data_IF_108770081154
#
_entry.id   IF_108770081154
#
_cell.length_a   1.000
_cell.length_b   1.000
_cell.length_c   1.000
_cell.angle_alpha   90.00
_cell.angle_beta   90.00
_cell.angle_gamma   90.00
#
_symmetry.space_group_name_H-M   'P 1'
#
loop_
_entity.id
_entity.type
_entity.pdbx_description
1 polymer ?
#
# COMPACT_ATOMS: atom_id res chain seq x y z
N UNK A 1 13.81 7.27 11.31
CA UNK A 1 13.17 6.45 9.97
C UNK A 1 12.76 5.28 10.22
N UNK A 2 12.31 4.42 10.46
CA UNK A 2 12.31 2.91 10.50
C UNK A 2 12.14 2.72 9.50
N UNK A 3 12.80 1.80 8.34
CA UNK A 3 12.77 1.01 6.92
C UNK A 3 12.34 -0.34 7.05
N UNK A 4 11.29 -0.80 6.51
CA UNK A 4 11.46 -2.68 6.69
C UNK A 4 11.08 -2.78 5.21
N UNK A 5 11.52 -3.72 4.28
CA UNK A 5 11.25 -4.39 3.36
C UNK A 5 10.93 -5.48 3.23
N UNK A 6 10.13 -6.43 2.54
CA UNK A 6 9.49 -7.52 2.53
C UNK A 6 9.58 -7.70 1.01
N UNK A 7 9.17 -9.15 0.53
CA UNK A 7 9.48 -9.58 -0.44
C UNK A 7 8.77 -10.79 -0.51
N UNK A 8 7.82 -10.72 -1.28
CA UNK A 8 6.53 -11.96 -1.42
C UNK A 8 6.57 -12.04 -2.85
N UNK A 9 5.83 -13.45 -3.53
CA UNK A 9 5.72 -13.94 -4.45
C UNK A 9 4.14 -14.81 -4.51
N UNK A 10 4.10 -14.79 -5.96
CA UNK A 10 2.41 -15.29 -6.33
C UNK A 10 2.16 -14.89 -7.77
N UNK A 11 1.44 -15.55 -8.01
CA UNK A 11 0.19 -15.39 -9.72
C UNK A 11 -0.61 -13.70 -9.56
N UNK A 12 -1.19 -13.47 -8.90
CA UNK A 12 -2.16 -12.40 -8.56
C UNK A 12 -1.99 -11.92 -7.45
N UNK A 13 -2.14 -12.93 -6.30
CA UNK A 13 -2.63 -12.13 -4.66
C UNK A 13 -0.98 -12.21 -3.94
N UNK A 14 -0.95 -11.36 -3.23
CA UNK A 14 0.64 -10.59 -2.66
C UNK A 14 0.35 -10.21 -1.27
N UNK A 15 0.55 -10.70 -0.21
CA UNK A 15 0.16 -10.67 1.20
C UNK A 15 1.14 -10.13 1.51
N UNK A 16 1.21 -8.95 2.85
CA UNK A 16 2.50 -8.74 3.70
C UNK A 16 1.79 -8.12 4.54
N UNK A 17 2.38 -7.94 5.94
CA UNK A 17 1.85 -7.53 7.22
C UNK A 17 2.78 -6.41 7.81
N UNK A 18 1.99 -5.09 8.12
CA UNK A 18 3.16 -3.84 8.04
C UNK A 18 2.19 -2.70 9.30
N UNK A 19 3.23 -2.28 10.10
CA UNK A 19 2.54 -1.37 11.16
C UNK A 19 2.01 -0.04 10.15
N UNK A 20 1.02 0.31 9.95
CA UNK A 20 0.50 1.70 8.39
C UNK A 20 0.03 2.67 9.37
N UNK A 21 -0.62 2.29 10.42
CA UNK A 21 -1.35 2.92 11.59
C UNK A 21 -0.32 3.80 12.59
N UNK A 22 0.12 5.29 12.40
CA UNK A 22 1.02 5.77 13.35
C UNK A 22 0.23 6.62 14.87
N UNK A 23 -0.97 6.09 15.22
CA UNK A 23 -1.47 6.89 16.36
C UNK A 23 -0.55 6.62 18.09
N UNK A 24 -0.27 6.99 18.29
CA UNK A 24 0.33 7.27 19.58
C UNK A 24 -0.39 6.56 20.94
N UNK A 25 -1.54 6.20 20.40
CA UNK A 25 -2.80 5.55 21.37
C UNK A 25 -2.53 4.45 21.67
N UNK A 26 -2.25 3.47 20.38
CA UNK A 26 -2.24 2.34 19.53
C UNK A 26 -0.75 1.92 20.10
N UNK A 27 0.53 2.60 20.11
CA UNK A 27 1.80 2.40 20.87
C UNK A 27 1.59 1.73 22.58
N UNK A 28 1.01 2.87 22.98
CA UNK A 28 0.82 3.60 24.65
C UNK A 28 -0.13 2.10 24.70
N UNK A 29 -0.76 1.65 24.15
CA UNK A 29 -2.00 0.14 24.93
C UNK A 29 -1.40 -1.06 25.32
N UNK A 30 -0.14 -1.06 24.27
CA UNK A 30 0.19 -2.64 23.79
C UNK A 30 1.82 -2.97 23.84
N UNK A 31 2.51 -1.73 24.22
CA UNK A 31 3.85 -1.51 23.46
C UNK A 31 4.35 -2.17 22.52
N UNK A 32 3.49 -2.71 21.30
CA UNK A 32 3.67 -3.10 20.15
C UNK A 32 2.53 -2.69 19.05
N UNK A 33 3.37 -1.68 17.91
CA UNK A 33 2.52 -1.19 17.10
C UNK A 33 1.39 -2.19 16.15
N UNK A 34 -0.28 -1.65 16.28
CA UNK A 34 -0.84 -2.84 15.30
C UNK A 34 -0.25 -3.11 14.20
N UNK A 35 0.19 -4.24 13.84
CA UNK A 35 0.23 -4.77 12.32
C UNK A 35 -1.24 -4.81 11.21
N UNK A 36 -1.35 -3.98 10.15
CA UNK A 36 -2.16 -4.53 9.28
C UNK A 36 -1.90 -5.23 8.07
N UNK A 37 -2.54 -6.36 8.11
CA UNK A 37 -2.90 -7.03 6.60
C UNK A 37 -2.88 -6.48 5.93
N UNK A 38 -2.07 -6.49 4.43
CA UNK A 38 -2.23 -5.59 3.24
C UNK A 38 -2.05 -6.78 2.05
N UNK A 39 -2.91 -6.65 1.22
CA UNK A 39 -3.18 -7.51 0.26
C UNK A 39 -3.38 -6.99 -1.40
N UNK A 40 -1.91 -7.41 -2.21
CA UNK A 40 -2.28 -6.42 -3.28
C UNK A 40 -2.81 -7.70 -4.34
N UNK A 41 -3.90 -7.49 -4.92
CA UNK A 41 -4.51 -8.33 -5.98
C UNK A 41 -4.17 -7.65 -7.38
N UNK A 42 -4.05 -8.41 -8.43
CA UNK A 42 -3.22 -7.96 -9.98
C UNK A 42 -4.06 -8.91 -10.66
N UNK A 43 -4.91 -8.07 -11.83
CA UNK A 43 -5.76 -8.68 -12.61
C UNK A 43 -5.11 -7.80 -13.79
N UNK A 44 -4.12 -8.77 -14.60
CA UNK A 44 -3.36 -8.10 -15.61
C UNK A 44 -2.95 -8.91 -17.09
N UNK A 45 -4.13 -9.81 -16.89
CA UNK A 45 -4.35 -10.81 -18.34
C UNK A 45 -6.30 -11.02 -18.56
N UNK A 46 -6.14 -11.45 -19.40
CA UNK A 46 -7.61 -11.34 -19.86
C UNK A 46 -8.66 -10.51 -20.90
N UNK A 47 -10.15 -10.03 -21.15
CA UNK A 47 -10.53 -9.37 -22.22
C UNK A 47 -10.56 -8.55 -21.45
N UNK A 48 -10.11 -8.06 -20.37
CA UNK A 48 -10.76 -6.92 -19.40
C UNK A 48 -9.35 -6.02 -19.15
N UNK A 49 -9.24 -4.94 -19.18
CA UNK A 49 -8.11 -3.78 -18.96
C UNK A 49 -6.98 -4.19 -17.93
N UNK A 50 -6.11 -4.27 -17.65
CA UNK A 50 -5.46 -4.65 -16.45
C UNK A 50 -5.93 -3.40 -15.66
N UNK A 51 -5.76 -4.37 -14.10
CA UNK A 51 -6.38 -3.22 -13.08
C UNK A 51 -5.67 -3.84 -11.81
N UNK A 52 -5.21 -2.99 -10.34
CA UNK A 52 -4.89 -3.57 -9.39
C UNK A 52 -5.96 -2.87 -8.26
N UNK A 53 -5.36 -4.13 -7.26
CA UNK A 53 -6.44 -3.44 -5.96
C UNK A 53 -4.91 -3.47 -4.81
N UNK A 54 -5.15 -2.58 -4.05
CA UNK A 54 -4.67 -2.77 -2.35
C UNK A 54 -5.89 -2.70 -1.59
N UNK A 55 -5.90 -3.81 -0.71
CA UNK A 55 -6.46 -4.07 0.24
C UNK A 55 -5.82 -4.10 1.67
N UNK A 56 -6.71 -3.13 2.53
CA UNK A 56 -6.25 -3.46 3.84
C UNK A 56 -7.16 -3.38 4.97
N UNK A 57 -6.54 -4.85 5.86
CA UNK A 57 -8.09 -5.34 6.59
C UNK A 57 -9.07 -5.67 5.89
N UNK A 58 -9.00 -5.88 4.87
CA UNK A 58 -10.14 -6.87 4.09
C UNK A 58 -10.59 -5.40 3.64
N UNK A 59 -10.44 -4.41 3.76
CA UNK A 59 -10.97 -3.43 2.75
C UNK A 59 -10.31 -2.34 2.15
N UNK A 60 -10.70 -2.08 0.55
CA UNK A 60 -10.40 -2.09 -0.50
C UNK A 60 -9.47 -0.59 -0.48
N UNK A 61 -8.92 0.03 -0.56
CA UNK A 61 -8.17 0.95 -0.48
C UNK A 61 -8.03 2.03 -1.25
N UNK A 62 -6.88 1.34 -2.38
CA UNK A 62 -6.94 2.01 -4.06
C UNK A 62 -7.49 0.48 -4.82
N UNK A 63 -7.89 1.36 -6.21
CA UNK A 63 -8.20 0.33 -7.02
C UNK A 63 -8.05 1.13 -8.05
N UNK A 64 -6.65 0.86 -8.64
CA UNK A 64 -6.33 1.68 -10.33
C UNK A 64 -7.07 0.53 -11.35
N UNK A 65 -7.75 1.23 -12.22
CA UNK A 65 -8.06 0.73 -13.45
C UNK A 65 -7.15 1.23 -14.78
N UNK A 66 -7.04 0.58 -15.72
CA UNK A 66 -6.64 0.92 -16.89
C UNK A 66 -4.84 1.26 -16.80
N UNK A 67 -4.64 0.02 -16.00
CA UNK A 67 -3.21 0.02 -15.55
C UNK A 67 -2.20 0.23 -16.46
N UNK A 68 -2.11 -0.25 -17.34
CA UNK A 68 -1.59 0.08 -18.80
C UNK A 68 -0.98 1.74 -18.76
N UNK A 69 -1.84 2.56 -18.05
CA UNK A 69 -1.70 3.82 -18.15
C UNK A 69 -1.26 4.77 -17.00
N UNK A 70 -1.50 3.66 -15.93
CA UNK A 70 -0.86 4.21 -14.79
C UNK A 70 -0.31 3.52 -13.70
N UNK A 71 0.28 2.71 -14.44
CA UNK A 71 1.73 1.28 -13.72
C UNK A 71 2.51 2.36 -12.89
N UNK A 72 2.59 3.64 -13.25
CA UNK A 72 3.57 4.54 -11.60
C UNK A 72 2.42 5.45 -11.00
N UNK A 73 2.16 5.57 -10.02
CA UNK A 73 1.28 6.65 -9.42
C UNK A 73 0.81 6.50 -7.96
N UNK A 74 0.04 7.26 -6.93
CA UNK A 74 0.44 7.43 -5.76
C UNK A 74 -1.21 7.65 -5.04
N UNK A 75 -1.81 7.33 -3.83
CA UNK A 75 -3.03 7.74 -3.39
C UNK A 75 -2.53 7.62 -2.03
N UNK A 76 -2.89 8.63 -1.05
CA UNK A 76 -3.36 9.05 0.30
C UNK A 76 -4.62 8.31 0.82
N UNK A 77 -4.53 7.31 1.35
CA UNK A 77 -5.63 6.76 2.07
C UNK A 77 -6.11 6.90 3.45
N UNK A 78 -6.84 6.38 4.39
CA UNK A 78 -6.92 6.20 5.44
C UNK A 78 -6.70 4.87 6.25
N UNK A 79 -6.14 4.79 6.66
CA UNK A 79 -5.64 3.40 7.47
C UNK A 79 -6.09 3.62 9.10
N UNK A 80 -7.24 2.99 9.44
CA UNK A 80 -7.40 2.96 10.71
C UNK A 80 -8.07 4.50 11.00
N UNK A 81 -7.11 5.37 11.59
CA UNK A 81 -7.10 7.05 11.72
C UNK A 81 -5.98 7.38 11.25
N UNK A 82 -5.08 7.00 10.76
CA UNK A 82 -4.07 7.36 10.12
C UNK A 82 -3.68 7.80 8.68
N UNK A 83 -3.29 8.92 7.83
CA UNK A 83 -3.50 8.82 6.46
C UNK A 83 -2.18 8.03 5.95
N UNK A 84 -2.40 7.46 5.66
CA UNK A 84 -1.25 6.94 4.51
C UNK A 84 -1.05 6.18 2.87
N UNK A 85 0.21 7.41 2.84
CA UNK A 85 0.56 7.56 1.26
C UNK A 85 1.01 6.24 1.08
N UNK A 86 0.39 6.10 -0.33
CA UNK A 86 0.58 4.24 -0.86
C UNK A 86 1.34 5.13 -2.51
N UNK A 87 2.29 4.49 -2.70
CA UNK A 87 3.10 5.11 -3.78
C UNK A 87 3.44 3.52 -5.00
N UNK A 88 3.06 3.39 -6.12
CA UNK A 88 2.78 2.14 -6.88
C UNK A 88 4.24 1.77 -8.02
N UNK A 89 4.88 1.15 -8.43
CA UNK A 89 5.44 0.87 -9.81
C UNK A 89 5.27 -0.43 -9.75
N UNK A 90 4.35 -0.69 -11.10
CA UNK A 90 3.79 -1.91 -11.77
C UNK A 90 4.21 -2.44 -13.05
N UNK A 91 5.29 -1.50 -13.27
CA UNK A 91 5.33 -1.67 -14.80
C UNK A 91 5.47 -2.57 -15.27
N UNK A 92 6.67 -3.51 -14.54
CA UNK A 92 7.59 -4.73 -14.62
C UNK A 92 6.21 -5.81 -14.51
N UNK A 93 5.22 -5.40 -13.80
CA UNK A 93 4.11 -7.07 -14.21
C UNK A 93 3.53 -6.50 -15.34
N UNK A 94 3.35 -5.73 -15.91
CA UNK A 94 2.43 -5.07 -17.35
C UNK A 94 3.31 -5.27 -18.85
N UNK A 95 4.76 -5.19 -18.26
CA UNK A 95 5.62 -5.13 -19.85
C UNK A 95 6.87 -5.94 -19.88
N UNK A 96 7.27 -6.73 -18.25
CA UNK A 96 8.51 -7.59 -18.07
C UNK A 96 8.68 -8.81 -18.39
N UNK A 97 6.97 -9.29 -18.47
CA UNK A 97 6.88 -10.94 -19.14
C UNK A 97 6.91 -11.89 -17.46
N UNK A 98 7.18 -13.12 -17.60
CA UNK A 98 7.55 -13.97 -16.47
C UNK A 98 8.34 -13.68 -15.56
N UNK A 99 8.15 -13.88 -14.49
CA UNK A 99 9.26 -13.69 -13.53
C UNK A 99 9.40 -12.07 -13.17
N UNK A 100 8.58 -10.77 -13.62
CA UNK A 100 8.09 -9.58 -12.82
C UNK A 100 7.92 -9.70 -11.71
N UNK A 101 8.30 -8.14 -11.57
CA UNK A 101 8.17 -7.50 -10.10
C UNK A 101 7.00 -6.62 -9.70
N UNK A 102 6.49 -5.93 -8.99
CA UNK A 102 6.04 -4.32 -8.30
C UNK A 102 6.17 -3.76 -7.15
N UNK A 103 6.81 -2.61 -7.00
CA UNK A 103 7.50 -2.27 -6.05
C UNK A 103 6.02 -1.66 -5.35
N UNK A 104 5.79 -1.32 -3.77
CA UNK A 104 4.89 -0.86 -2.99
C UNK A 104 5.28 0.05 -2.39
N UNK A 105 5.10 0.86 -1.72
CA UNK A 105 5.56 2.14 -0.46
C UNK A 105 4.54 2.38 0.17
N UNK A 106 4.32 2.41 1.24
CA UNK A 106 3.41 2.67 2.45
C UNK A 106 4.21 3.58 3.30
N UNK A 107 3.83 4.64 3.34
CA UNK A 107 4.52 5.78 4.14
C UNK A 107 3.60 6.88 5.17
N UNK A 108 4.22 7.25 6.07
CA UNK A 108 2.94 8.62 6.53
C UNK A 108 2.42 9.41 5.15
N UNK A 109 1.15 9.51 5.10
CA UNK A 109 0.40 10.68 4.54
C UNK A 109 0.47 11.57 5.41
N UNK A 110 0.10 13.08 4.34
CA UNK A 110 -0.42 14.56 5.02
C UNK A 110 -2.01 13.94 4.73
N UNK A 111 -2.78 14.65 5.35
CA UNK A 111 -4.41 14.42 6.55
C UNK A 111 -4.96 15.53 5.27
N UNK A 112 -4.59 16.10 4.63
CA UNK A 112 -5.02 16.92 3.43
C UNK A 112 -4.83 16.42 2.38
N UNK A 113 -4.22 15.80 1.89
CA UNK A 113 -4.41 14.53 0.63
C UNK A 113 -5.27 13.63 0.67
N UNK A 114 -5.74 13.14 1.46
CA UNK A 114 -6.87 11.88 1.45
C UNK A 114 -8.29 12.47 1.61
N UNK A 115 -7.95 14.07 1.31
CA UNK A 115 -9.28 14.59 0.59
C UNK A 115 -10.86 14.58 1.82
N UNK A 116 -10.25 14.62 3.24
CA UNK A 116 -11.01 14.75 4.24
C UNK A 116 -11.12 16.54 4.96
N UNK A 117 -12.30 16.50 4.98
CA UNK A 117 -12.44 18.30 5.49
C UNK A 117 -12.85 18.34 7.16
N UNK A 118 -12.16 17.16 7.90
CA UNK A 118 -12.52 17.32 9.26
C UNK A 118 -10.93 17.26 9.47
N UNK A 119 -11.15 17.96 10.63
CA UNK A 119 -9.56 18.74 10.90
C UNK A 119 -9.00 17.76 12.20
N UNK A 120 -8.14 16.40 11.23
CA UNK A 120 -7.35 16.00 12.07
C UNK A 120 -6.14 16.56 12.28
N UNK A 121 -6.19 16.93 13.56
CA UNK A 121 -5.54 18.32 14.52
C UNK A 121 -3.76 17.17 13.65
N UNK A 122 -3.17 18.61 13.67
CA UNK A 122 -1.30 18.31 13.33
C UNK A 122 -1.09 17.31 14.29
N UNK A 123 -0.86 15.87 13.59
CA UNK A 123 -1.10 14.73 15.07
C UNK A 123 0.96 14.99 14.55
N UNK A 124 1.43 15.11 15.92
CA UNK A 124 2.44 15.50 16.50
C UNK A 124 3.28 14.39 16.48
N UNK A 125 4.73 13.88 15.91
CA UNK A 125 5.39 12.94 15.57
C UNK A 125 4.75 12.15 14.89
N UNK A 126 4.60 12.54 13.73
CA UNK A 126 4.21 11.17 12.62
C UNK A 126 5.62 10.19 12.23
N UNK A 127 5.30 9.05 13.04
CA UNK A 127 6.47 8.16 13.15
C UNK A 127 6.84 7.73 11.56
N UNK A 128 8.30 8.51 11.61
CA UNK A 128 8.89 7.91 10.13
C UNK A 128 9.04 6.67 10.16
N UNK A 129 7.82 6.32 9.64
CA UNK A 129 8.14 4.99 8.61
C UNK A 129 8.20 4.70 7.02
N UNK A 130 8.79 4.01 6.39
CA UNK A 130 8.62 3.45 5.18
C UNK A 130 8.38 1.98 4.84
N UNK A 131 7.64 1.19 4.12
CA UNK A 131 7.34 -0.06 4.16
C UNK A 131 7.45 -0.25 2.75
N UNK A 132 8.10 -1.02 2.14
CA UNK A 132 8.98 -1.55 0.88
C UNK A 132 8.06 -2.88 1.02
N UNK A 133 6.91 -2.99 -0.19
CA UNK A 133 6.79 -4.44 -0.74
C UNK A 133 7.33 -4.70 -2.11
N UNK A 134 8.18 -5.59 -2.06
CA UNK A 134 8.50 -6.57 -3.59
C UNK A 134 7.51 -7.36 -3.75
N UNK A 135 6.64 -7.31 -4.49
CA UNK A 135 5.65 -8.62 -4.91
C UNK A 135 6.36 -9.09 -6.64
N UNK A 136 6.97 -10.14 -6.56
CA UNK A 136 7.10 -11.21 -7.71
C UNK A 136 6.31 -12.28 -8.07
N UNK A 137 6.16 -11.97 -9.31
CA UNK A 137 4.80 -12.71 -10.04
C UNK A 137 5.56 -14.09 -10.94
N UNK A 138 5.40 -15.44 -10.07
CA UNK A 138 5.42 -16.23 -10.77
C UNK A 138 4.82 -17.01 -11.87
N UNK A 139 5.11 -17.57 -12.36
CA UNK A 139 4.51 -18.32 -13.73
C UNK A 139 3.63 -19.21 -13.05
#
# INVERSE_FOLDING_TARGET
MVSRRESVSGKRCFAARAPLDTTAAAAASTGARKEHEIVVDSALAGPREPEMRITVDGVVLVHVKSLQWKFRGNETVIVGQSPVQVLWDVHDWIFAGPASQAVFIFKPGNAADAGGEHGYGILGDAADYSFFLHAWKTE
#
